data_IF_261444825773
#
_entry.id   IF_261444825773
#
_cell.length_a   1.000
_cell.length_b   1.000
_cell.length_c   1.000
_cell.angle_alpha   90.00
_cell.angle_beta   90.00
_cell.angle_gamma   90.00
#
_symmetry.space_group_name_H-M   'P 1'
#
loop_
_entity.id
_entity.type
_entity.pdbx_description
1 polymer ?
#
# COMPACT_ATOMS: atom_id res chain seq x y z
N UNK A 1 -17.04 -17.36 5.37
CA UNK A 1 -18.64 -16.07 6.12
C UNK A 1 -20.02 -15.97 5.50
N UNK A 2 -20.67 -16.20 6.23
CA UNK A 2 -22.50 -16.83 6.00
C UNK A 2 -22.67 -15.52 5.33
N UNK A 3 -22.03 -14.44 5.06
CA UNK A 3 -22.85 -13.20 3.96
C UNK A 3 -22.70 -13.75 2.69
N UNK A 4 -21.75 -14.76 2.23
CA UNK A 4 -21.53 -14.94 0.60
C UNK A 4 -22.45 -15.53 0.51
N UNK A 5 -23.81 -16.70 1.22
CA UNK A 5 -24.56 -17.47 0.82
C UNK A 5 -25.74 -17.19 0.31
N UNK A 6 -25.55 -15.49 0.86
CA UNK A 6 -27.54 -14.71 0.71
C UNK A 6 -27.06 -13.14 -0.39
N UNK A 7 -26.02 -13.06 -0.57
CA UNK A 7 -25.72 -12.26 -1.62
C UNK A 7 -24.52 -12.46 -2.42
N UNK A 8 -24.59 -13.25 -3.55
CA UNK A 8 -23.41 -13.43 -4.38
C UNK A 8 -22.58 -12.19 -5.00
N UNK A 9 -23.35 -11.14 -5.33
CA UNK A 9 -22.55 -9.84 -5.85
C UNK A 9 -22.02 -9.21 -4.69
N UNK A 10 -21.77 -9.60 -3.21
CA UNK A 10 -21.08 -8.83 -2.06
C UNK A 10 -19.54 -9.60 -2.19
N UNK A 11 -18.95 -8.39 -3.19
CA UNK A 11 -17.31 -8.37 -2.96
C UNK A 11 -17.09 -7.55 -1.16
N UNK A 12 -17.09 -8.22 -0.54
CA UNK A 12 -15.73 -7.45 0.56
C UNK A 12 -14.63 -6.66 -0.17
N UNK A 13 -15.27 -5.17 0.67
CA UNK A 13 -13.90 -4.33 0.25
C UNK A 13 -12.51 -4.57 0.64
N UNK A 14 -11.53 -4.67 -0.12
CA UNK A 14 -9.96 -5.47 0.68
C UNK A 14 -9.43 -4.60 1.69
N UNK A 15 -8.73 -5.12 2.24
CA UNK A 15 -8.24 -4.29 3.87
C UNK A 15 -7.26 -3.47 3.43
N UNK A 16 -6.35 -3.68 2.25
CA UNK A 16 -5.45 -2.19 1.69
C UNK A 16 -6.01 -2.36 0.62
N UNK A 17 -6.14 -0.68 0.11
CA UNK A 17 -5.88 -0.38 -1.26
C UNK A 17 -5.00 -0.08 -1.95
N UNK A 18 -4.10 1.02 -1.30
CA UNK A 18 -2.75 1.02 -1.95
C UNK A 18 -2.02 0.28 -1.05
N UNK A 19 -0.98 -0.01 -1.18
CA UNK A 19 0.69 -0.43 -0.29
C UNK A 19 1.71 0.63 -0.74
N UNK A 20 1.96 1.15 -0.11
CA UNK A 20 3.48 1.94 -0.12
C UNK A 20 4.74 1.43 0.34
N UNK A 21 5.59 0.41 -1.22
CA UNK A 21 6.63 0.12 -0.76
C UNK A 21 8.03 1.11 -0.82
N UNK A 22 8.36 0.86 0.23
CA UNK A 22 10.23 1.78 0.04
C UNK A 22 11.31 0.71 0.23
N UNK A 23 12.04 1.34 -0.70
CA UNK A 23 13.05 0.41 -0.29
C UNK A 23 14.88 1.40 -0.47
N UNK A 24 15.47 1.37 -0.19
CA UNK A 24 16.97 2.35 0.10
C UNK A 24 16.69 3.08 1.41
N UNK A 25 18.26 3.75 1.72
CA UNK A 25 18.36 4.48 2.48
C UNK A 25 17.26 5.96 2.57
N UNK A 26 16.99 5.98 3.42
CA UNK A 26 15.85 7.41 3.55
C UNK A 26 14.73 7.69 3.02
N UNK A 27 14.65 6.53 2.02
CA UNK A 27 13.26 6.37 1.44
C UNK A 27 11.74 6.33 2.76
N UNK A 28 12.25 5.94 3.86
CA UNK A 28 11.15 5.65 4.96
C UNK A 28 10.69 6.69 4.82
N UNK A 29 11.11 7.77 5.55
CA UNK A 29 10.49 9.43 5.65
C UNK A 29 10.01 9.90 4.51
N UNK A 30 10.16 10.05 3.37
CA UNK A 30 9.87 10.47 2.03
C UNK A 30 8.71 9.43 2.05
N UNK A 31 8.14 7.90 2.15
CA UNK A 31 7.36 7.21 2.09
C UNK A 31 6.22 7.45 3.64
N UNK A 32 6.75 8.25 4.22
CA UNK A 32 5.71 8.19 5.05
C UNK A 32 5.27 9.73 4.84
N UNK A 33 5.66 10.61 4.20
CA UNK A 33 5.45 11.98 3.71
C UNK A 33 4.00 12.29 2.52
N UNK A 34 4.93 10.97 1.47
CA UNK A 34 3.76 10.36 0.62
C UNK A 34 2.47 10.14 1.10
N UNK A 35 2.41 9.16 2.22
CA UNK A 35 1.36 8.46 2.62
C UNK A 35 0.68 9.16 3.51
N UNK A 36 0.95 10.54 4.22
CA UNK A 36 0.27 11.18 4.16
C UNK A 36 -0.74 11.87 3.65
N UNK A 37 0.15 13.12 2.61
CA UNK A 37 -0.41 13.56 1.59
C UNK A 37 -1.54 12.59 0.80
N UNK A 38 -1.27 11.28 0.50
CA UNK A 38 -2.14 10.76 -0.15
C UNK A 38 -3.51 10.58 0.61
N UNK A 39 -3.11 10.42 2.36
CA UNK A 39 -4.53 10.40 2.79
C UNK A 39 -5.34 11.56 2.83
N UNK A 40 -4.74 12.91 3.16
CA UNK A 40 -5.36 14.21 2.91
C UNK A 40 -6.02 14.08 1.66
N UNK A 41 -5.33 13.94 0.36
CA UNK A 41 -5.83 14.20 -1.18
C UNK A 41 -6.98 13.11 -1.33
N UNK A 42 -7.21 11.84 -0.35
CA UNK A 42 -7.95 10.50 -0.62
C UNK A 42 -8.79 10.35 0.46
N UNK A 43 -9.70 10.86 0.87
CA UNK A 43 -9.87 11.04 2.35
C UNK A 43 -10.59 9.47 1.90
N UNK A 44 -10.86 8.38 2.83
CA UNK A 44 -11.43 7.15 2.18
C UNK A 44 -10.72 5.95 1.58
N UNK A 45 -9.28 6.30 1.20
CA UNK A 45 -8.91 5.28 1.13
C UNK A 45 -7.78 4.71 1.90
N UNK A 46 -7.54 2.97 1.84
CA UNK A 46 -7.00 1.93 2.34
C UNK A 46 -5.26 2.24 2.81
N UNK A 47 -4.94 2.67 2.51
CA UNK A 47 -3.54 3.34 2.38
C UNK A 47 -2.59 2.22 4.16
N UNK A 48 -1.73 1.21 3.36
CA UNK A 48 -0.70 0.56 4.10
C UNK A 48 0.97 1.09 3.53
N UNK A 49 1.47 1.83 4.78
CA UNK A 49 3.07 1.47 4.15
C UNK A 49 3.95 0.47 4.71
N UNK A 50 5.02 -0.01 4.06
CA UNK A 50 5.47 -1.39 4.74
C UNK A 50 6.73 -0.53 5.01
N UNK A 51 6.70 -0.82 6.44
CA UNK A 51 8.14 -0.89 7.48
C UNK A 51 9.10 -1.56 7.99
N UNK A 52 8.83 -2.79 7.25
CA UNK A 52 10.03 -3.75 8.39
C UNK A 52 11.06 -4.23 6.77
N UNK A 53 10.92 -3.22 6.09
CA UNK A 53 12.14 -3.42 4.76
C UNK A 53 11.90 -4.40 4.13
N UNK A 54 12.99 -4.53 3.56
CA UNK A 54 13.40 -6.24 2.80
C UNK A 54 13.32 -6.14 0.74
N UNK A 55 13.51 -7.07 -0.05
CA UNK A 55 13.63 -6.46 -1.14
C UNK A 55 12.27 -6.74 -2.14
N UNK A 56 11.82 -5.94 -2.81
CA UNK A 56 10.71 -5.81 -3.31
C UNK A 56 9.81 -6.59 -3.20
N UNK A 57 10.51 -7.72 -4.08
CA UNK A 57 9.41 -9.21 -4.37
C UNK A 57 8.43 -9.52 -3.21
N UNK A 58 9.69 -9.68 -1.81
CA UNK A 58 8.91 -9.63 -0.68
C UNK A 58 7.07 -8.74 -0.44
N UNK A 59 7.88 -7.76 -0.59
CA UNK A 59 6.95 -6.05 -0.66
C UNK A 59 5.86 -5.98 -1.14
N UNK A 60 5.87 -6.66 -2.48
CA UNK A 60 4.85 -7.24 -3.72
C UNK A 60 4.15 -8.19 -3.13
N UNK A 61 4.62 -9.12 -2.51
CA UNK A 61 4.19 -10.15 -1.94
C UNK A 61 3.28 -9.96 -0.19
N UNK A 62 3.49 -9.50 -0.09
CA UNK A 62 2.67 -8.76 0.98
C UNK A 62 1.55 -7.82 0.63
N UNK A 63 2.00 -6.93 -0.41
CA UNK A 63 0.73 -5.98 -1.48
C UNK A 63 -0.32 -6.90 -1.77
N UNK A 64 0.01 -7.81 -2.54
CA UNK A 64 -0.98 -9.47 -2.91
C UNK A 64 -1.78 -9.60 -1.70
N UNK A 65 -0.57 -10.19 -0.75
CA UNK A 65 -1.34 -10.85 0.20
C UNK A 65 -2.71 -9.90 1.77
N UNK A 66 -2.50 -8.35 1.17
CA UNK A 66 -3.27 -7.99 1.59
C UNK A 66 -4.46 -7.09 0.80
N UNK A 67 -4.50 -7.79 -0.48
CA UNK A 67 -5.36 -7.18 -1.56
C UNK A 67 -5.31 -6.13 -1.84
N UNK A 68 -3.81 -5.43 -2.12
CA UNK A 68 -3.96 -4.58 -2.68
C UNK A 68 -4.18 -3.85 -3.81
N UNK A 69 -5.16 -2.80 -4.17
CA UNK A 69 -5.23 -2.76 -5.93
C UNK A 69 -4.02 -1.78 -6.82
N UNK A 70 -3.27 -0.97 -5.85
CA UNK A 70 -2.48 -0.51 -6.31
C UNK A 70 -1.05 -0.56 -5.16
N UNK A 71 -0.14 -0.99 -5.89
CA UNK A 71 1.54 -0.56 -4.88
C UNK A 71 1.83 0.43 -5.79
N UNK A 72 2.43 1.51 -4.51
CA UNK A 72 2.95 2.46 -5.04
C UNK A 72 4.42 2.25 -4.70
N UNK A 73 5.76 2.49 -5.27
CA UNK A 73 6.94 2.09 -5.28
C UNK A 73 7.93 3.60 -4.96
N UNK A 74 8.54 3.43 -4.11
CA UNK A 74 9.64 4.87 -3.86
C UNK A 74 10.79 4.71 -3.74
N UNK A 75 11.75 4.14 -4.61
CA UNK A 75 13.27 4.54 -4.14
C UNK A 75 13.84 5.18 -3.87
N UNK A 76 15.25 5.39 -3.93
CA UNK A 76 16.00 6.11 -3.45
C UNK A 76 16.35 7.05 -4.80
N UNK A 77 16.40 6.66 -6.04
CA UNK A 77 15.88 7.76 -7.54
C UNK A 77 14.50 7.98 -7.49
N UNK A 78 13.81 7.60 -7.03
CA UNK A 78 12.58 8.33 -6.86
C UNK A 78 12.17 9.44 -5.78
N UNK A 79 13.00 9.58 -4.69
CA UNK A 79 13.33 10.33 -3.39
C UNK A 79 14.25 11.44 -4.10
N UNK A 80 14.94 10.98 -4.49
CA UNK A 80 16.24 11.86 -5.75
C UNK A 80 15.63 12.76 -6.71
N UNK A 81 14.60 12.33 -7.43
CA UNK A 81 13.76 13.29 -8.55
C UNK A 81 12.74 13.87 -7.64
N UNK A 82 12.20 13.80 -6.37
CA UNK A 82 10.83 14.18 -6.03
C UNK A 82 11.12 15.04 -5.01
#
# INVERSE_FOLDING_TARGET
LLVQAVNPEFKADPVVDIYLVASGADTQSAAMALAERLRDELPGVKLMTNHGGGNFKKQFARADKWGARVAVVLGESEVANG
#
